data_IF_711611090303
#
_entry.id   IF_711611090303
#
_cell.length_a   1.000
_cell.length_b   1.000
_cell.length_c   1.000
_cell.angle_alpha   90.00
_cell.angle_beta   90.00
_cell.angle_gamma   90.00
#
_symmetry.space_group_name_H-M   'P 1'
#
loop_
_entity.id
_entity.type
_entity.pdbx_description
1 polymer ?
#
# COMPACT_ATOMS: atom_id res chain seq x y z
N UNK A 1 -23.40 -18.25 12.57
CA UNK A 1 -23.60 -18.72 11.52
C UNK A 1 -22.34 -17.58 10.73
N UNK A 2 -22.88 -16.76 11.01
CA UNK A 2 -21.77 -15.07 10.09
C UNK A 2 -20.66 -14.43 10.30
N UNK A 3 -20.23 -15.10 11.81
CA UNK A 3 -18.89 -14.89 12.25
C UNK A 3 -17.62 -15.67 11.39
N UNK A 4 -18.04 -16.63 10.70
CA UNK A 4 -16.85 -17.64 10.19
C UNK A 4 -16.94 -17.23 8.65
N UNK A 5 -18.17 -16.91 8.26
CA UNK A 5 -17.82 -16.05 6.64
C UNK A 5 -16.76 -14.62 6.79
N UNK A 6 -17.37 -14.05 7.62
CA UNK A 6 -16.73 -12.97 7.90
C UNK A 6 -14.99 -13.37 8.07
N UNK A 7 -14.61 -14.21 9.01
CA UNK A 7 -13.06 -14.18 9.48
C UNK A 7 -12.20 -15.10 7.97
N UNK A 8 -12.76 -15.80 7.34
CA UNK A 8 -12.16 -16.81 6.08
C UNK A 8 -12.02 -15.13 4.85
N UNK A 9 -13.17 -14.07 4.85
CA UNK A 9 -12.42 -13.51 3.47
C UNK A 9 -11.95 -12.57 3.95
N UNK A 10 -11.35 -12.02 5.37
CA UNK A 10 -10.43 -11.58 5.91
C UNK A 10 -8.69 -11.76 5.81
N UNK A 11 -8.99 -13.45 5.66
CA UNK A 11 -7.12 -14.17 6.16
C UNK A 11 -7.28 -14.19 4.29
N UNK A 12 -8.17 -14.47 3.11
CA UNK A 12 -7.91 -14.67 2.20
C UNK A 12 -7.06 -13.16 1.64
N UNK A 13 -7.54 -11.89 1.98
CA UNK A 13 -7.11 -10.48 2.06
C UNK A 13 -6.03 -10.47 2.18
N UNK A 14 -5.30 -10.51 3.42
CA UNK A 14 -3.77 -10.63 4.19
C UNK A 14 -3.05 -11.21 3.47
N UNK A 15 -3.57 -12.59 3.11
CA UNK A 15 -2.69 -13.78 1.94
C UNK A 15 -2.54 -13.41 0.61
N UNK A 16 -3.53 -12.51 -0.09
CA UNK A 16 -3.18 -11.97 -1.43
C UNK A 16 -2.41 -10.54 -0.76
N UNK A 17 -2.69 -9.65 -0.26
CA UNK A 17 -1.71 -8.68 -0.15
C UNK A 17 -0.23 -8.89 0.54
N UNK A 18 0.45 -10.05 1.10
CA UNK A 18 1.55 -10.48 0.82
C UNK A 18 2.41 -11.05 -0.34
N UNK A 19 1.48 -11.85 -0.98
CA UNK A 19 1.74 -12.28 -2.01
C UNK A 19 1.55 -11.39 -2.99
N UNK A 20 0.90 -10.28 -3.16
CA UNK A 20 0.98 -8.97 -3.88
C UNK A 20 2.43 -8.28 -3.49
N UNK A 21 2.83 -8.20 -2.14
CA UNK A 21 4.01 -7.37 -1.99
C UNK A 21 4.63 -8.02 -2.14
N UNK A 22 5.22 -9.49 -2.42
CA UNK A 22 6.50 -10.18 -2.59
C UNK A 22 6.76 -9.92 -4.32
N UNK A 23 5.66 -9.53 -4.99
CA UNK A 23 5.89 -10.14 -6.61
C UNK A 23 6.23 -8.07 -7.12
N UNK A 24 5.47 -7.23 -6.02
CA UNK A 24 5.68 -6.22 -6.42
C UNK A 24 7.11 -5.05 -5.86
N UNK A 25 7.60 -5.80 -4.59
CA UNK A 25 8.58 -5.09 -4.05
C UNK A 25 9.63 -6.22 -4.06
N UNK A 26 9.63 -7.83 -3.77
CA UNK A 26 10.62 -8.36 -3.73
C UNK A 26 11.02 -8.79 -4.99
N UNK A 27 10.10 -8.94 -6.21
CA UNK A 27 10.84 -9.84 -7.25
C UNK A 27 11.90 -8.75 -7.78
N UNK A 28 11.25 -7.46 -7.81
CA UNK A 28 12.57 -6.32 -8.11
C UNK A 28 13.84 -6.53 -7.71
N UNK A 29 13.84 -6.49 -6.78
CA UNK A 29 15.04 -6.32 -5.66
C UNK A 29 15.73 -7.59 -5.69
N UNK A 30 15.21 -9.38 -5.78
CA UNK A 30 15.68 -10.32 -6.42
C UNK A 30 16.38 -9.86 -7.75
N UNK A 31 15.84 -9.82 -8.75
CA UNK A 31 16.31 -9.12 -9.73
C UNK A 31 17.45 -8.61 -9.98
N UNK A 32 17.60 -6.88 -9.70
CA UNK A 32 18.70 -6.01 -9.44
C UNK A 32 19.66 -6.90 -8.58
N UNK A 33 19.15 -7.31 -7.71
CA UNK A 33 20.39 -8.28 -6.99
C UNK A 33 21.15 -9.68 -7.46
N UNK A 34 20.39 -10.10 -7.80
CA UNK A 34 21.03 -11.04 -9.29
C UNK A 34 22.05 -11.00 -10.43
N UNK A 35 21.41 -9.67 -11.01
CA UNK A 35 22.40 -8.89 -12.23
C UNK A 35 23.09 -7.91 -12.09
N UNK A 36 22.82 -7.07 -10.97
CA UNK A 36 24.00 -5.81 -10.59
C UNK A 36 24.41 -5.98 -9.10
N UNK A 37 24.31 -7.05 -8.50
CA UNK A 37 24.71 -7.08 -7.39
C UNK A 37 24.29 -6.51 -6.12
N UNK A 38 25.17 -6.52 -5.09
CA UNK A 38 24.71 -5.89 -3.85
C UNK A 38 25.10 -4.21 -4.04
N UNK A 39 25.92 -3.38 -4.96
CA UNK A 39 26.00 -2.24 -4.86
C UNK A 39 24.50 -2.06 -6.21
N UNK A 40 24.14 -2.38 -6.66
CA UNK A 40 23.03 -2.51 -7.81
C UNK A 40 21.70 -2.35 -7.25
N UNK A 41 21.41 -3.04 -6.18
CA UNK A 41 20.32 -3.03 -5.09
C UNK A 41 20.15 -1.90 -4.30
N UNK A 42 21.48 -1.21 -3.19
CA UNK A 42 21.37 0.44 -2.98
C UNK A 42 21.45 0.89 -3.86
N UNK A 43 21.91 1.21 -5.15
CA UNK A 43 21.60 2.05 -6.08
C UNK A 43 20.24 2.19 -6.59
N UNK A 44 19.26 0.64 -6.67
CA UNK A 44 18.00 1.18 -6.95
C UNK A 44 17.01 1.45 -5.66
N UNK A 45 17.09 1.06 -4.61
CA UNK A 45 16.77 1.68 -2.93
C UNK A 45 17.20 3.53 -3.07
N UNK A 46 18.22 3.53 -3.63
CA UNK A 46 18.77 5.15 -3.43
C UNK A 46 17.70 5.59 -4.39
N UNK A 47 17.26 5.08 -5.91
CA UNK A 47 16.48 5.49 -6.99
C UNK A 47 15.64 5.94 -6.39
N UNK A 48 14.64 4.58 -5.81
CA UNK A 48 12.99 4.12 -5.60
C UNK A 48 12.45 5.38 -4.35
N UNK A 49 13.63 5.17 -3.37
CA UNK A 49 13.41 5.70 -2.48
C UNK A 49 12.61 7.66 -2.39
N UNK A 50 12.01 7.79 -2.42
CA UNK A 50 11.12 9.46 -2.14
C UNK A 50 11.25 9.91 -1.57
N UNK A 51 11.80 11.18 -2.21
CA UNK A 51 12.24 12.65 -1.13
C UNK A 51 11.15 12.94 -0.09
N UNK A 52 11.39 12.96 0.77
CA UNK A 52 10.63 13.69 1.93
C UNK A 52 9.72 14.56 1.81
N UNK A 53 9.62 14.89 0.99
CA UNK A 53 8.38 15.71 0.23
C UNK A 53 7.15 14.65 -0.45
N UNK A 54 8.07 13.84 -1.29
CA UNK A 54 6.73 12.97 -1.97
C UNK A 54 6.02 12.16 -0.76
N UNK A 55 7.07 11.61 0.47
CA UNK A 55 6.14 10.92 1.41
C UNK A 55 5.18 11.59 1.96
N UNK A 56 5.22 12.78 2.45
CA UNK A 56 4.27 13.80 3.08
C UNK A 56 2.83 13.59 1.88
N UNK A 57 3.54 13.71 0.47
CA UNK A 57 2.27 14.04 -0.42
C UNK A 57 1.25 12.67 -0.81
N UNK A 58 2.55 11.64 -0.38
CA UNK A 58 1.47 10.14 -0.89
C UNK A 58 0.65 9.99 0.91
N UNK A 59 1.31 10.80 2.03
CA UNK A 59 0.44 10.29 2.73
C UNK A 59 -1.19 11.17 2.56
N UNK A 60 -0.88 12.67 2.35
CA UNK A 60 -1.88 13.63 2.12
C UNK A 60 -2.66 12.99 0.89
N UNK A 61 -2.22 12.38 0.12
CA UNK A 61 -2.89 11.41 -0.94
C UNK A 61 -3.87 10.46 -0.26
N UNK A 62 -3.35 9.32 0.54
CA UNK A 62 -4.01 8.74 1.52
C UNK A 62 -5.04 9.16 2.64
N UNK A 63 -4.77 10.33 2.84
CA UNK A 63 -5.80 11.21 3.93
C UNK A 63 -6.71 11.37 2.81
N UNK A 64 -6.53 11.90 2.00
CA UNK A 64 -7.86 12.55 1.05
C UNK A 64 -8.95 11.58 0.61
N UNK A 65 -8.08 10.31 0.49
CA UNK A 65 -9.01 9.16 -0.26
C UNK A 65 -9.55 8.79 0.89
N UNK A 66 -9.38 8.68 2.28
CA UNK A 66 -9.56 8.29 3.27
C UNK A 66 -11.08 9.62 3.82
N UNK A 67 -10.99 10.45 3.47
CA UNK A 67 -12.04 12.02 3.35
C UNK A 67 -12.72 11.50 2.32
N UNK A 68 -12.88 11.38 1.25
CA UNK A 68 -13.69 10.82 -0.09
C UNK A 68 -14.67 9.60 0.14
N UNK A 69 -13.89 9.00 0.85
CA UNK A 69 -14.48 8.10 1.13
C UNK A 69 -15.49 8.20 2.30
N UNK A 70 -15.19 8.88 3.28
CA UNK A 70 -15.82 8.90 4.53
C UNK A 70 -17.48 10.12 4.10
N UNK A 71 -16.75 10.69 3.43
CA UNK A 71 -17.54 11.74 2.98
C UNK A 71 -19.29 10.94 2.47
N UNK A 72 -18.53 9.81 1.15
CA UNK A 72 -19.24 8.99 0.23
C UNK A 72 -20.47 7.88 1.10
N UNK A 73 -19.71 7.52 2.19
CA UNK A 73 -20.27 6.72 3.36
C UNK A 73 -21.25 7.59 3.91
N UNK A 74 -21.33 8.66 4.72
CA UNK A 74 -21.73 9.24 5.72
C UNK A 74 -22.78 10.46 4.80
N UNK A 75 -22.77 11.01 3.54
CA UNK A 75 -23.00 11.58 3.40
C UNK A 75 -25.00 10.90 2.60
N UNK A 76 -25.55 11.02 3.39
CA UNK A 76 -27.06 10.54 3.41
C UNK A 76 -27.65 11.62 2.56
N UNK A 77 -28.34 12.06 1.46
CA UNK A 77 -29.47 12.44 1.13
C UNK A 77 -29.03 13.99 0.48
N UNK A 78 -28.38 13.84 -0.63
CA UNK A 78 -27.75 15.67 -0.90
C UNK A 78 -27.93 15.42 -2.90
N UNK A 79 -29.46 16.44 -2.90
CA UNK A 79 -29.67 16.48 -4.17
C UNK A 79 -29.31 16.21 -5.66
N UNK A 80 -29.82 15.27 -6.66
CA UNK A 80 -29.37 15.40 -7.76
C UNK A 80 -28.58 16.22 -8.88
N UNK A 81 -28.21 17.30 -8.47
CA UNK A 81 -26.75 17.94 -8.42
C UNK A 81 -25.84 17.78 -8.54
N UNK A 82 -25.77 17.06 -7.01
CA UNK A 82 -24.63 16.75 -6.24
C UNK A 82 -24.39 15.72 -6.92
N UNK A 83 -25.03 14.31 -7.55
CA UNK A 83 -25.24 13.12 -8.00
C UNK A 83 -23.44 12.91 -8.82
N UNK A 84 -23.94 13.75 -9.82
CA UNK A 84 -22.50 13.68 -10.66
C UNK A 84 -21.38 13.95 -10.15
N UNK A 85 -21.26 14.97 -9.18
CA UNK A 85 -19.77 15.47 -9.26
C UNK A 85 -19.49 14.31 -7.48
N UNK A 86 -20.59 13.71 -6.70
CA UNK A 86 -19.95 12.76 -6.00
C UNK A 86 -19.20 11.31 -6.96
N UNK A 87 -19.87 11.31 -7.87
CA UNK A 87 -19.79 9.99 -8.87
C UNK A 87 -18.10 10.09 -9.19
N UNK A 88 -17.65 11.51 -10.09
CA UNK A 88 -16.51 11.55 -10.27
C UNK A 88 -15.30 12.00 -9.52
N UNK A 89 -15.83 12.33 -7.78
CA UNK A 89 -15.22 12.22 -7.23
C UNK A 89 -14.68 10.77 -6.44
N UNK A 90 -15.70 10.10 -6.27
CA UNK A 90 -15.41 8.25 -5.79
C UNK A 90 -14.87 7.86 -6.95
N UNK A 91 -15.10 7.50 -8.46
CA UNK A 91 -14.38 7.44 -9.37
C UNK A 91 -12.73 7.97 -9.28
N UNK A 92 -12.38 9.05 -9.36
CA UNK A 92 -11.06 9.55 -8.97
C UNK A 92 -10.14 9.15 -7.56
N UNK A 93 -11.24 9.16 -6.57
CA UNK A 93 -10.40 8.39 -5.27
C UNK A 93 -10.39 7.41 -5.40
N UNK A 94 -11.04 5.76 -6.14
CA UNK A 94 -11.18 4.86 -6.20
C UNK A 94 -9.70 4.46 -7.22
N UNK A 95 -9.38 5.70 -8.26
CA UNK A 95 -7.75 5.15 -9.04
C UNK A 95 -6.95 5.67 -7.79
N UNK A 96 -6.84 6.42 -7.49
CA UNK A 96 -6.05 7.31 -6.55
C UNK A 96 -5.87 6.34 -5.70
N UNK A 97 -6.44 5.45 -4.90
CA UNK A 97 -6.44 4.44 -3.98
C UNK A 97 -5.82 3.45 -4.54
N UNK A 98 -6.20 3.07 -5.74
CA UNK A 98 -5.62 1.89 -6.21
C UNK A 98 -4.25 2.09 -6.70
N UNK A 99 -3.52 3.02 -6.86
CA UNK A 99 -2.09 3.21 -7.54
C UNK A 99 -1.45 3.73 -6.32
N UNK A 100 -2.29 4.21 -4.73
CA UNK A 100 -1.81 3.60 -3.41
C UNK A 100 -1.24 2.70 -2.75
N UNK A 101 -2.34 1.91 -2.99
CA UNK A 101 -2.06 0.15 -3.03
C UNK A 101 -1.09 -0.17 -3.51
N UNK A 102 -0.93 -0.08 -5.20
CA UNK A 102 0.32 -1.05 -5.34
C UNK A 102 1.79 -0.38 -5.19
N UNK A 103 1.63 0.83 -4.67
CA UNK A 103 3.01 1.64 -4.44
C UNK A 103 3.42 1.42 -2.99
N UNK A 104 2.12 1.05 -1.28
CA UNK A 104 2.39 0.44 -0.46
C UNK A 104 2.83 -0.98 -0.56
N UNK A 105 2.30 -1.50 -1.76
CA UNK A 105 2.70 -3.00 -1.68
C UNK A 105 3.99 -2.90 -2.28
N UNK A 106 4.77 -2.39 -3.10
CA UNK A 106 6.29 -2.16 -3.47
C UNK A 106 7.06 -2.16 -2.33
N UNK A 107 6.80 -0.86 -1.62
CA UNK A 107 7.14 -0.78 -0.22
C UNK A 107 7.34 -1.93 0.72
N UNK A 108 6.49 -2.60 0.93
CA UNK A 108 6.45 -3.71 1.74
C UNK A 108 6.44 -4.46 1.48
N UNK A 109 7.03 -5.23 0.51
CA UNK A 109 7.88 -6.02 0.08
C UNK A 109 9.66 -5.85 -0.57
N UNK A 110 9.68 -4.95 -0.62
CA UNK A 110 11.23 -4.15 -1.08
C UNK A 110 12.11 -4.05 0.27
N UNK A 111 11.10 -3.05 1.27
CA UNK A 111 11.89 -3.28 2.65
C UNK A 111 13.00 -4.63 3.10
N UNK A 112 12.13 -5.36 3.22
CA UNK A 112 12.59 -6.69 3.94
C UNK A 112 14.08 -7.03 3.64
N UNK A 113 14.04 -6.91 2.43
CA UNK A 113 15.28 -7.20 1.35
C UNK A 113 16.85 -6.28 1.98
N UNK A 114 16.55 -5.12 2.44
CA UNK A 114 17.45 -4.47 3.20
C UNK A 114 17.28 -4.58 4.43
N UNK A 115 16.61 -4.67 5.22
CA UNK A 115 16.69 -4.49 6.25
C UNK A 115 17.33 -6.13 7.04
N UNK A 116 16.89 -6.99 5.99
CA UNK A 116 16.93 -8.74 6.71
C UNK A 116 18.92 -8.29 6.83
N UNK A 117 19.48 -8.56 5.26
CA UNK A 117 20.80 -8.13 5.64
C UNK A 117 22.00 -7.26 6.69
N UNK A 118 20.85 -6.39 6.65
CA UNK A 118 21.67 -5.80 7.71
C UNK A 118 21.60 -6.35 9.24
N UNK A 119 20.30 -6.54 9.52
CA UNK A 119 20.65 -7.46 10.88
C UNK A 119 21.69 -8.78 11.43
N UNK A 120 21.94 -8.89 9.57
CA UNK A 120 22.89 -10.30 9.78
C UNK A 120 23.96 -9.84 9.34
N UNK A 121 24.89 -8.75 8.69
CA UNK A 121 25.99 -8.40 8.21
C UNK A 121 26.40 -7.13 9.36
N UNK A 122 25.79 -6.39 9.48
CA UNK A 122 25.92 -5.08 10.35
C UNK A 122 25.62 -4.85 11.68
N UNK A 123 25.73 -5.68 12.35
CA UNK A 123 25.07 -6.10 13.58
C UNK A 123 25.75 -4.53 14.97
N UNK A 124 25.95 -3.53 14.20
CA UNK A 124 25.64 -2.25 14.89
C UNK A 124 24.63 -1.86 15.67
N UNK A 125 24.81 -1.29 16.68
CA UNK A 125 23.41 -0.70 17.34
C UNK A 125 22.31 0.14 16.56
N UNK A 126 23.31 1.01 15.80
CA UNK A 126 22.78 1.92 15.04
C UNK A 126 21.94 1.30 13.61
N UNK A 127 22.66 0.21 13.23
CA UNK A 127 21.95 0.07 11.91
C UNK A 127 21.07 -0.95 12.25
N UNK A 128 20.97 -1.96 13.52
CA UNK A 128 20.18 -2.51 14.30
C UNK A 128 18.53 -1.71 14.24
N UNK A 129 18.79 -0.50 14.87
CA UNK A 129 17.90 0.20 14.75
C UNK A 129 17.43 0.95 13.62
N UNK A 130 17.89 1.46 12.86
CA UNK A 130 17.25 1.78 10.89
C UNK A 130 16.35 0.12 10.85
N UNK A 131 17.32 -1.25 10.60
CA UNK A 131 16.60 -1.92 10.22
C UNK A 131 14.84 -2.25 10.71
N UNK A 132 15.06 -2.33 12.04
CA UNK A 132 14.11 -2.15 13.33
C UNK A 132 12.86 -1.25 12.16
N UNK A 133 13.09 -0.40 12.40
CA UNK A 133 12.37 0.70 11.81
C UNK A 133 11.97 0.27 10.38
N UNK A 134 12.80 0.14 9.52
CA UNK A 134 12.34 -0.27 8.41
C UNK A 134 11.87 -1.60 8.09
N UNK A 135 11.80 -2.63 8.83
CA UNK A 135 10.73 -3.45 9.22
C UNK A 135 9.43 -3.41 9.62
N UNK A 136 9.33 -1.99 10.59
CA UNK A 136 8.15 -1.83 11.06
C UNK A 136 7.49 -0.82 10.37
N UNK A 137 8.16 -0.13 9.33
CA UNK A 137 7.62 0.79 8.56
C UNK A 137 7.00 -0.35 7.22
N UNK A 138 7.72 -1.31 6.63
CA UNK A 138 7.54 -2.35 6.10
C UNK A 138 5.75 -3.21 6.13
N UNK A 139 6.05 -3.31 7.50
CA UNK A 139 4.25 -3.71 7.96
C UNK A 139 3.58 -2.33 8.38
N UNK A 140 3.76 -1.91 8.49
CA UNK A 140 2.71 -0.43 8.58
C UNK A 140 2.11 -0.54 6.87
N UNK A 141 3.22 -0.31 6.04
CA UNK A 141 2.76 -0.13 4.08
C UNK A 141 1.96 -1.57 4.18
N UNK A 142 2.12 -2.68 4.61
CA UNK A 142 1.36 -3.95 4.35
C UNK A 142 0.05 -3.49 4.91
N UNK A 143 -0.31 -2.75 6.01
CA UNK A 143 -1.39 -2.55 6.85
C UNK A 143 -1.89 -1.88 6.05
N UNK A 144 -1.64 -0.93 5.07
CA UNK A 144 -2.11 0.03 4.50
C UNK A 144 -3.06 -0.19 3.13
N UNK A 145 -1.88 -1.17 2.54
CA UNK A 145 -2.24 -2.18 1.49
C UNK A 145 -3.35 -2.51 1.77
N UNK A 146 -3.80 -3.28 2.65
CA UNK A 146 -4.54 -4.27 3.13
C UNK A 146 -6.04 -3.81 3.39
N UNK A 147 -6.08 -2.63 3.95
CA UNK A 147 -7.20 -1.28 4.81
C UNK A 147 -7.58 -0.83 3.12
N UNK A 148 -6.49 -0.19 2.64
CA UNK A 148 -6.71 0.26 0.79
C UNK A 148 -7.82 -0.62 -0.05
N UNK A 149 -7.37 -1.99 -0.41
CA UNK A 149 -7.66 -2.98 -0.68
C UNK A 149 -9.10 -3.23 -0.34
N UNK A 150 -9.30 -3.55 1.08
CA UNK A 150 -11.04 -3.74 2.36
C UNK A 150 -11.64 -2.98 1.61
N UNK A 151 -11.09 -1.50 1.46
CA UNK A 151 -11.84 -0.16 1.48
C UNK A 151 -12.59 -0.36 -0.25
N UNK A 152 -11.52 -0.47 -1.27
CA UNK A 152 -11.92 -0.70 -2.52
C UNK A 152 -12.71 -1.48 -2.88
N UNK A 153 -12.94 -3.08 -2.28
CA UNK A 153 -13.93 -3.62 -2.16
C UNK A 153 -15.16 -3.68 -2.25
N UNK A 154 -15.00 -2.77 -0.90
CA UNK A 154 -16.70 -2.06 -0.54
C UNK A 154 -17.00 -0.77 -1.74
N UNK A 155 -16.36 -0.46 -2.04
CA UNK A 155 -16.41 0.85 -2.86
C UNK A 155 -16.25 0.95 -4.18
N UNK A 156 -16.12 -0.89 -5.17
CA UNK A 156 -16.33 -0.78 -6.10
C UNK A 156 -17.75 -0.44 -6.63
N UNK A 157 -17.04 0.57 -7.74
CA UNK A 157 -18.35 0.85 -8.44
C UNK A 157 -19.34 0.32 -9.24
N UNK A 158 -20.50 -0.30 -8.78
CA UNK A 158 -21.38 -1.34 -9.58
C UNK A 158 -21.64 -0.96 -10.82
N UNK A 159 -21.11 -1.04 -11.66
CA UNK A 159 -21.53 -0.85 -13.53
C UNK A 159 -23.25 -1.12 -13.14
N UNK A 160 -23.64 -0.23 -13.25
CA UNK A 160 -24.98 -0.85 -14.18
C UNK A 160 -24.85 -1.09 -15.49
N UNK A 161 -25.21 -2.66 -15.72
CA UNK A 161 -25.38 -3.18 -16.76
C UNK A 161 -26.32 -2.46 -17.45
N UNK A 162 -26.49 -1.55 -18.35
CA UNK A 162 -27.65 -0.86 -19.50
C UNK A 162 -28.13 -1.68 -20.34
#
# INVERSE_FOLDING_TARGET
MHINQKRKTTSHLLFDEIICAIVFGSIPCLLVLQFSGVEGLVSFFEGITPPDYLIYYFLLLTILHSVVWAISKYSLSLSDSSRTFKYRLHALSYQVGFNLVGFYRAIAGSLPFIAIPILIYDSTRGSIFKAIFMLLFSIASLLAAYWLTYWQQKTVPRIKEF
#
